data_IF_869257558745
#
_entry.id   IF_869257558745
#
_cell.length_a   1.000
_cell.length_b   1.000
_cell.length_c   1.000
_cell.angle_alpha   90.00
_cell.angle_beta   90.00
_cell.angle_gamma   90.00
#
_symmetry.space_group_name_H-M   'P 1'
#
loop_
_entity.id
_entity.type
_entity.pdbx_description
1 polymer ?
#
# COMPACT_ATOMS: atom_id res chain seq x y z
N UNK A 1 -11.19 22.43 28.92
CA UNK A 1 -11.50 21.26 28.31
C UNK A 1 -12.21 21.93 27.06
N UNK A 2 -13.23 23.15 26.89
CA UNK A 2 -13.53 23.27 25.38
C UNK A 2 -12.53 23.55 24.49
N UNK A 3 -11.86 24.64 24.50
CA UNK A 3 -10.34 24.65 23.55
C UNK A 3 -10.06 23.24 23.23
N UNK A 4 -9.78 22.25 23.31
CA UNK A 4 -8.94 20.82 23.25
C UNK A 4 -10.17 20.07 22.39
N UNK A 5 -11.37 20.35 22.66
CA UNK A 5 -12.20 19.71 22.17
C UNK A 5 -12.59 20.45 20.72
N UNK A 6 -12.90 21.72 20.57
CA UNK A 6 -12.58 22.21 19.47
C UNK A 6 -11.53 21.96 18.51
N UNK A 7 -10.18 22.35 18.97
CA UNK A 7 -9.11 21.85 18.15
C UNK A 7 -9.33 20.66 17.67
N UNK A 8 -9.68 19.46 17.82
CA UNK A 8 -10.29 17.79 17.70
C UNK A 8 -11.58 18.29 16.92
N UNK A 9 -12.63 18.97 17.07
CA UNK A 9 -13.83 18.80 16.01
C UNK A 9 -13.98 19.85 14.87
N UNK A 10 -13.14 21.06 15.09
CA UNK A 10 -12.92 22.17 14.09
C UNK A 10 -12.67 21.41 12.63
N UNK A 11 -11.98 20.69 12.04
CA UNK A 11 -11.79 20.11 11.32
C UNK A 11 -12.48 19.18 10.55
N UNK A 12 -12.98 18.31 11.21
CA UNK A 12 -14.19 17.64 10.48
C UNK A 12 -15.50 18.09 10.54
N UNK A 13 -15.60 19.98 10.52
CA UNK A 13 -16.92 20.73 9.62
C UNK A 13 -16.63 20.80 8.17
N UNK A 14 -15.13 20.64 7.86
CA UNK A 14 -15.17 20.81 5.99
C UNK A 14 -15.50 19.98 5.36
N UNK A 15 -16.01 19.24 4.07
CA UNK A 15 -16.32 18.43 3.56
C UNK A 15 -14.72 17.71 2.89
N UNK A 16 -14.16 18.94 2.37
CA UNK A 16 -12.80 18.22 2.34
C UNK A 16 -11.94 17.18 3.60
N UNK A 17 -12.12 17.53 4.66
CA UNK A 17 -11.11 16.89 5.54
C UNK A 17 -12.15 15.63 6.11
N UNK A 18 -13.33 15.75 5.76
CA UNK A 18 -14.26 14.32 6.02
C UNK A 18 -14.08 13.49 4.90
N UNK A 19 -13.58 13.86 3.58
CA UNK A 19 -13.70 13.13 2.55
C UNK A 19 -11.77 12.70 2.62
N UNK A 20 -10.90 13.42 2.97
CA UNK A 20 -9.42 13.14 3.47
C UNK A 20 -9.30 12.08 4.54
N UNK A 21 -9.60 12.25 5.98
CA UNK A 21 -9.92 11.57 6.40
C UNK A 21 -10.70 10.04 6.18
N UNK A 22 -11.83 9.77 5.56
CA UNK A 22 -12.64 8.85 5.16
C UNK A 22 -11.85 7.50 4.07
N UNK A 23 -11.37 8.77 3.26
CA UNK A 23 -10.00 8.06 2.67
C UNK A 23 -8.61 7.41 2.77
N UNK A 24 -7.72 8.26 3.75
CA UNK A 24 -6.91 7.62 4.65
C UNK A 24 -7.46 6.49 5.73
N UNK A 25 -8.88 6.81 6.11
CA UNK A 25 -9.28 5.34 7.26
C UNK A 25 -9.18 4.21 5.89
N UNK A 26 -10.15 4.12 4.50
CA UNK A 26 -10.32 3.04 3.78
C UNK A 26 -9.01 2.30 3.63
N UNK A 27 -7.75 3.35 2.58
CA UNK A 27 -6.57 3.36 2.20
C UNK A 27 -5.88 2.18 3.86
N UNK A 28 -5.54 3.11 4.46
CA UNK A 28 -5.27 2.38 6.00
C UNK A 28 -5.91 0.95 6.39
N UNK A 29 -6.80 0.44 6.26
CA UNK A 29 -7.26 -0.56 6.51
C UNK A 29 -6.63 -1.59 5.34
N UNK A 30 -7.48 -1.50 4.53
CA UNK A 30 -6.71 -2.50 2.88
C UNK A 30 -5.21 -3.01 3.00
N UNK A 31 -4.52 -1.57 2.98
CA UNK A 31 -3.23 -1.11 3.14
C UNK A 31 -2.65 -2.25 4.43
N UNK A 32 -2.98 -2.02 5.69
CA UNK A 32 -2.75 -2.50 6.72
C UNK A 32 -2.64 -4.13 6.48
N UNK A 33 -4.23 -4.57 5.96
CA UNK A 33 -4.43 -6.03 5.46
C UNK A 33 -3.37 -6.79 5.07
N UNK A 34 -2.89 -5.65 3.57
CA UNK A 34 -2.37 -6.70 2.37
C UNK A 34 -0.41 -6.72 3.11
N UNK A 35 0.04 -5.32 4.05
CA UNK A 35 1.04 -5.43 4.52
C UNK A 35 1.73 -6.32 5.11
N UNK A 36 0.61 -7.14 6.30
CA UNK A 36 0.94 -8.41 7.05
C UNK A 36 0.98 -9.49 5.92
N UNK A 37 0.53 -9.49 4.87
CA UNK A 37 1.02 -10.95 4.00
C UNK A 37 2.00 -10.75 3.47
N UNK A 38 2.66 -9.10 2.76
CA UNK A 38 3.16 -8.56 2.19
C UNK A 38 5.26 -9.13 3.32
N UNK A 39 4.65 -8.57 4.34
CA UNK A 39 5.95 -8.70 5.54
C UNK A 39 5.98 -9.95 5.65
N UNK A 40 5.12 -11.48 5.83
CA UNK A 40 5.64 -12.63 5.69
C UNK A 40 5.96 -13.37 4.77
N UNK A 41 5.71 -12.69 3.82
CA UNK A 41 6.21 -13.30 2.46
C UNK A 41 7.64 -12.35 2.28
N UNK A 42 7.87 -11.80 2.77
CA UNK A 42 9.47 -11.14 2.30
C UNK A 42 9.55 -10.08 1.81
N UNK A 43 8.18 -9.59 0.94
CA UNK A 43 7.68 -8.70 -0.46
C UNK A 43 7.99 -7.39 -0.21
N UNK A 44 7.97 -6.53 0.84
CA UNK A 44 8.50 -5.48 1.50
C UNK A 44 8.45 -4.04 0.22
N UNK A 45 9.59 -4.76 -0.50
CA UNK A 45 10.05 -3.82 -1.87
C UNK A 45 9.09 -4.08 -2.97
N UNK A 46 8.14 -4.94 -2.83
CA UNK A 46 6.95 -5.03 -4.17
C UNK A 46 6.16 -3.72 -4.32
N UNK A 47 6.02 -3.91 -3.23
CA UNK A 47 4.61 -2.10 -2.86
C UNK A 47 5.48 -1.31 -4.24
N UNK A 48 6.77 -0.96 -3.55
CA UNK A 48 7.66 0.50 -4.20
C UNK A 48 7.94 -0.20 -5.53
N UNK A 49 8.07 -1.39 -6.36
CA UNK A 49 8.67 -1.92 -7.71
C UNK A 49 6.89 -1.72 -8.30
N UNK A 50 6.18 -2.30 -7.74
CA UNK A 50 5.31 -1.51 -8.57
C UNK A 50 4.24 -0.54 -8.75
N UNK A 51 4.93 0.73 -7.58
CA UNK A 51 4.09 1.78 -8.31
C UNK A 51 4.90 2.25 -9.10
N UNK A 52 6.64 2.11 -9.31
CA UNK A 52 7.48 3.10 -10.13
C UNK A 52 7.17 2.25 -11.46
N UNK A 53 6.69 1.32 -11.81
CA UNK A 53 6.62 0.16 -12.91
C UNK A 53 5.15 0.80 -13.52
N UNK A 54 4.43 1.32 -12.92
CA UNK A 54 2.65 1.89 -13.47
C UNK A 54 3.38 2.96 -13.99
N UNK A 55 4.38 3.84 -14.62
CA UNK A 55 4.86 4.79 -14.88
C UNK A 55 4.19 5.20 -16.67
N UNK A 56 4.75 3.38 -17.25
CA UNK A 56 5.30 3.35 -18.60
C UNK A 56 3.52 3.07 -19.07
N UNK A 57 2.39 2.45 -18.35
CA UNK A 57 1.17 2.33 -18.51
C UNK A 57 0.27 3.67 -18.19
N UNK A 58 0.40 4.46 -17.51
CA UNK A 58 -0.30 5.68 -17.43
C UNK A 58 -0.01 6.56 -18.63
N UNK A 59 1.91 6.34 -19.28
CA UNK A 59 1.74 6.86 -20.18
C UNK A 59 1.37 6.94 -21.88
N UNK A 60 1.72 5.50 -21.89
CA UNK A 60 0.69 4.50 -23.08
C UNK A 60 -0.99 4.58 -22.56
N UNK A 61 -1.64 5.31 -21.86
CA UNK A 61 -2.79 5.15 -21.58
C UNK A 61 -3.13 6.45 -22.17
N UNK A 62 -2.46 7.56 -21.70
CA UNK A 62 -2.28 8.99 -21.97
C UNK A 62 -2.46 9.42 -23.48
N UNK A 63 -1.49 8.59 -24.10
CA UNK A 63 -1.22 8.43 -25.86
C UNK A 63 -2.28 7.91 -26.38
N UNK A 64 -3.18 6.54 -25.72
CA UNK A 64 -4.07 5.92 -26.38
C UNK A 64 -5.80 6.91 -26.06
N UNK A 65 -5.72 7.84 -25.27
CA UNK A 65 -6.39 8.79 -24.93
C UNK A 65 -7.69 7.63 -24.14
N UNK A 66 -7.04 6.65 -22.87
CA UNK A 66 -7.97 5.78 -22.44
C UNK A 66 -7.70 6.32 -21.07
N UNK A 67 -8.54 5.72 -20.13
CA UNK A 67 -8.37 6.35 -18.62
C UNK A 67 -7.41 5.68 -18.29
N UNK A 68 -6.18 6.86 -17.22
CA UNK A 68 -4.91 6.26 -16.95
C UNK A 68 -4.64 5.20 -15.70
N UNK A 69 -6.19 5.16 -14.95
CA UNK A 69 -6.47 3.73 -14.46
C UNK A 69 -5.97 2.10 -15.03
N UNK A 70 -6.14 2.15 -16.08
CA UNK A 70 -6.43 1.16 -17.02
C UNK A 70 -5.08 0.72 -17.17
N UNK A 71 -4.23 1.87 -17.64
CA UNK A 71 -2.79 1.33 -18.40
C UNK A 71 -1.77 1.39 -16.71
N UNK A 72 -2.17 2.19 -15.75
CA UNK A 72 -1.35 1.55 -14.72
C UNK A 72 -1.66 0.38 -13.87
N UNK A 73 -3.08 0.10 -14.10
CA UNK A 73 -3.08 -1.23 -13.37
C UNK A 73 -2.32 -2.71 -14.49
N UNK A 74 -2.73 -2.05 -15.79
CA UNK A 74 -2.19 -3.32 -16.58
C UNK A 74 -0.70 -3.26 -16.44
N UNK A 75 0.08 -2.13 -16.20
CA UNK A 75 1.97 -1.90 -16.64
C UNK A 75 1.69 -2.56 -15.03
N UNK A 76 0.51 -2.23 -13.61
CA UNK A 76 1.84 -3.06 -12.54
C UNK A 76 0.90 -4.94 -12.47
N UNK A 77 -0.03 -5.10 -13.09
CA UNK A 77 0.59 -6.79 -13.53
C UNK A 77 1.45 -7.33 -14.13
N UNK A 78 1.94 -6.53 -15.30
CA UNK A 78 3.00 -6.95 -15.59
C UNK A 78 3.92 -6.94 -15.05
N UNK A 79 4.57 -5.61 -14.50
CA UNK A 79 5.42 -5.85 -13.37
C UNK A 79 5.15 -7.19 -12.79
N UNK A 80 4.53 -7.09 -11.93
CA UNK A 80 4.42 -8.72 -11.14
C UNK A 80 4.45 -9.78 -12.01
N UNK A 81 3.71 -10.20 -12.90
CA UNK A 81 4.45 -11.38 -14.08
C UNK A 81 5.89 -11.06 -14.45
N UNK A 82 6.30 -10.32 -14.44
CA UNK A 82 7.57 -10.19 -14.66
C UNK A 82 8.61 -10.68 -14.15
N UNK A 83 8.02 -10.22 -12.60
CA UNK A 83 8.59 -10.39 -11.21
C UNK A 83 8.53 -11.68 -11.23
N UNK A 84 7.16 -12.53 -11.45
CA UNK A 84 6.82 -14.02 -11.02
C UNK A 84 8.08 -14.60 -11.70
N UNK A 85 7.46 -14.39 -13.05
CA UNK A 85 8.44 -15.17 -14.56
C UNK A 85 9.82 -15.23 -14.23
N UNK A 86 10.83 -14.17 -13.94
CA UNK A 86 11.94 -14.25 -13.61
C UNK A 86 12.17 -14.97 -12.70
N UNK A 87 11.60 -15.27 -11.68
CA UNK A 87 12.16 -16.13 -10.24
C UNK A 87 12.23 -17.46 -10.64
N UNK A 88 10.75 -17.71 -11.46
CA UNK A 88 10.67 -19.02 -11.56
C UNK A 88 11.67 -19.80 -13.18
N UNK A 89 12.29 -18.88 -13.77
CA UNK A 89 13.27 -19.38 -14.59
C UNK A 89 14.75 -18.70 -14.64
N UNK A 90 14.95 -18.18 -13.47
CA UNK A 90 16.43 -17.37 -12.97
C UNK A 90 16.76 -18.50 -11.63
N UNK A 91 18.32 -18.38 -10.93
CA UNK A 91 18.29 -18.10 -10.11
C UNK A 91 18.42 -17.61 -8.80
N UNK A 92 17.92 -15.90 -9.59
CA UNK A 92 18.16 -14.78 -8.76
C UNK A 92 17.31 -14.29 -7.65
N UNK A 93 17.15 -14.18 -6.54
CA UNK A 93 16.62 -13.83 -5.58
C UNK A 93 15.16 -12.89 -6.11
N UNK A 94 14.32 -13.03 -5.60
CA UNK A 94 13.24 -12.09 -5.81
C UNK A 94 13.15 -10.59 -5.37
N UNK A 95 14.27 -10.07 -4.80
CA UNK A 95 14.39 -8.56 -4.32
C UNK A 95 15.16 -8.41 -6.29
N UNK A 96 16.28 -9.07 -6.21
CA UNK A 96 16.99 -8.77 -7.02
C UNK A 96 15.97 -8.83 -8.69
N UNK A 97 14.89 -9.82 -9.33
CA UNK A 97 13.88 -9.69 -9.98
C UNK A 97 13.34 -8.63 -9.83
N UNK A 98 12.94 -7.90 -9.04
CA UNK A 98 11.61 -6.59 -8.66
C UNK A 98 12.63 -5.46 -8.77
N UNK A 99 13.75 -5.55 -8.58
CA UNK A 99 14.51 -4.20 -8.66
C UNK A 99 14.94 -4.42 -10.38
N UNK A 100 15.33 -5.76 -11.02
CA UNK A 100 15.74 -5.26 -12.67
C UNK A 100 14.10 -5.42 -13.41
N UNK A 101 13.09 -5.54 -13.09
CA UNK A 101 11.81 -5.24 -13.68
C UNK A 101 11.36 -3.85 -13.62
N UNK A 102 11.03 -3.71 -12.18
CA UNK A 102 10.81 -2.08 -12.20
C UNK A 102 11.79 -1.07 -12.73
N UNK A 103 12.74 -1.14 -12.55
CA UNK A 103 14.09 0.00 -13.11
C UNK A 103 13.91 0.21 -14.62
N UNK A 104 13.81 -1.08 -15.47
CA UNK A 104 14.06 -1.57 -16.40
C UNK A 104 12.09 -0.74 -17.16
N UNK A 105 11.32 -1.50 -16.48
CA UNK A 105 9.79 -0.07 -16.72
C UNK A 105 9.95 1.13 -16.41
N UNK A 106 10.17 1.37 -15.50
CA UNK A 106 10.57 2.71 -14.87
C UNK A 106 10.74 3.76 -15.81
N UNK A 107 12.44 2.93 -16.35
CA UNK A 107 12.93 3.38 -17.42
C UNK A 107 12.48 3.93 -18.65
N UNK A 108 11.59 2.98 -19.28
CA UNK A 108 10.79 2.92 -20.25
C UNK A 108 9.61 4.18 -20.13
N UNK A 109 9.23 4.11 -19.29
CA UNK A 109 8.15 5.06 -18.16
C UNK A 109 9.16 6.65 -18.94
N UNK A 110 9.93 6.93 -18.74
CA UNK A 110 10.61 8.06 -18.55
C UNK A 110 10.81 8.23 -19.49
N UNK A 111 11.45 7.34 -20.70
CA UNK A 111 11.80 7.64 -22.09
C UNK A 111 10.51 8.28 -23.46
N UNK A 112 9.36 7.37 -22.38
CA UNK A 112 8.21 7.95 -23.34
C UNK A 112 7.65 9.25 -22.86
N UNK A 113 7.65 9.40 -21.44
CA UNK A 113 7.22 10.75 -20.89
C UNK A 113 8.39 12.15 -21.49
N UNK A 114 9.15 11.39 -21.95
CA UNK A 114 10.23 12.50 -22.79
C UNK A 114 9.75 13.04 -23.91
N UNK A 115 9.35 12.37 -24.32
CA UNK A 115 8.74 12.33 -25.73
C UNK A 115 7.15 13.07 -25.74
N UNK A 116 6.49 13.00 -24.91
CA UNK A 116 5.13 13.96 -24.74
C UNK A 116 5.31 15.14 -24.20
N UNK A 117 5.04 16.33 -25.01
CA UNK A 117 4.62 17.25 -24.43
C UNK A 117 3.56 17.57 -23.56
N UNK A 118 3.48 17.59 -22.14
CA UNK A 118 2.18 17.57 -21.85
C UNK A 118 2.23 18.95 -20.61
N UNK A 119 1.46 19.43 -20.54
CA UNK A 119 1.15 20.46 -19.56
C UNK A 119 0.35 20.07 -18.27
N UNK A 120 -0.03 18.76 -18.30
CA UNK A 120 -0.65 17.96 -17.14
C UNK A 120 0.72 17.74 -16.20
N UNK A 121 0.48 18.29 -14.79
CA UNK A 121 1.39 17.94 -13.94
C UNK A 121 1.27 16.44 -13.35
N UNK A 122 1.66 15.47 -14.20
CA UNK A 122 2.31 13.86 -13.89
C UNK A 122 2.58 13.91 -12.12
N UNK A 123 3.82 14.83 -11.62
CA UNK A 123 3.59 15.05 -10.52
C UNK A 123 2.44 15.09 -9.37
N UNK A 124 1.17 15.51 -9.51
CA UNK A 124 0.47 15.31 -9.29
C UNK A 124 -0.19 13.82 -8.62
N UNK A 125 -0.01 13.11 -9.84
CA UNK A 125 -0.23 11.25 -9.98
C UNK A 125 0.54 10.41 -9.21
N UNK A 126 1.86 11.34 -8.96
CA UNK A 126 2.98 10.34 -8.08
C UNK A 126 3.04 10.78 -6.59
N UNK A 127 2.64 12.48 -6.50
CA UNK A 127 2.58 12.89 -5.23
C UNK A 127 1.24 12.60 -4.30
N UNK A 128 -0.03 12.85 -4.62
CA UNK A 128 -1.38 12.29 -4.53
C UNK A 128 -1.62 13.79 -4.16
N UNK A 129 -2.80 14.06 -3.35
CA UNK A 129 -3.30 15.05 -2.35
C UNK A 129 -4.49 14.44 -1.95
N UNK A 130 -4.67 14.01 -0.64
CA UNK A 130 -4.80 13.70 0.25
C UNK A 130 -6.29 14.30 0.76
N UNK A 131 -5.70 15.72 0.68
CA UNK A 131 -6.90 17.03 0.87
C UNK A 131 -7.74 17.30 0.28
N UNK A 132 -7.21 17.28 -1.15
CA UNK A 132 -8.04 17.20 -2.42
C UNK A 132 -8.99 16.01 -3.24
N UNK A 133 -8.92 14.95 -2.46
CA UNK A 133 -9.84 14.14 -2.90
C UNK A 133 -11.34 14.79 -3.03
N UNK A 134 -11.86 13.68 -4.22
CA UNK A 134 -13.11 14.53 -4.77
C UNK A 134 -14.16 13.15 -3.99
N UNK A 135 -15.28 13.15 -3.82
CA UNK A 135 -16.62 12.23 -3.48
C UNK A 135 -16.47 11.23 -4.36
N UNK A 136 -16.25 11.15 -5.65
CA UNK A 136 -15.99 10.38 -6.65
C UNK A 136 -14.73 9.79 -6.70
N UNK A 137 -13.50 10.41 -6.32
CA UNK A 137 -12.22 9.34 -6.15
C UNK A 137 -12.59 8.35 -4.76
N UNK A 138 -13.81 8.81 -3.48
CA UNK A 138 -13.29 8.20 -2.46
C UNK A 138 -13.88 7.06 -2.69
N UNK A 139 -15.32 7.22 -3.33
CA UNK A 139 -16.39 5.97 -3.54
C UNK A 139 -15.71 5.12 -4.59
N UNK A 140 -15.37 5.39 -5.66
CA UNK A 140 -13.93 4.31 -6.48
C UNK A 140 -13.19 3.74 -5.52
N UNK A 141 -12.23 4.31 -4.68
CA UNK A 141 -10.72 3.70 -3.75
C UNK A 141 -11.96 2.70 -2.72
N UNK A 142 -13.46 2.98 -2.12
CA UNK A 142 -14.08 2.52 -1.56
C UNK A 142 -14.37 1.30 -1.85
N UNK A 143 -14.98 0.91 -3.05
CA UNK A 143 -15.77 0.36 -3.48
C UNK A 143 -14.26 -1.12 -3.57
N UNK A 144 -13.61 -0.40 -4.59
CA UNK A 144 -12.48 -1.40 -4.93
C UNK A 144 -11.40 -1.61 -3.50
N UNK A 145 -11.62 -1.13 -2.16
CA UNK A 145 -10.80 -1.58 -1.35
C UNK A 145 -11.96 -2.23 -0.33
N UNK A 146 -13.38 -2.15 -0.54
CA UNK A 146 -14.31 -3.53 -0.61
C UNK A 146 -14.27 -5.04 -1.00
N UNK A 147 -13.91 -4.93 -1.81
CA UNK A 147 -13.77 -5.92 -3.05
C UNK A 147 -11.93 -6.76 -2.89
N UNK A 148 -11.31 -6.22 -2.27
CA UNK A 148 -9.85 -6.59 -1.97
C UNK A 148 -10.70 -7.09 -1.13
N UNK A 149 -10.94 -6.59 0.23
CA UNK A 149 -11.35 -6.98 1.25
C UNK A 149 -12.25 -7.87 1.71
N UNK A 150 -12.79 -8.28 1.19
CA UNK A 150 -13.51 -9.49 1.04
C UNK A 150 -13.30 -10.71 0.28
N UNK A 151 -11.86 -10.94 -0.94
CA UNK A 151 -10.99 -11.34 -1.61
C UNK A 151 -10.49 -11.93 -0.34
N UNK A 152 -9.69 -10.98 0.56
CA UNK A 152 -8.80 -11.24 1.45
C UNK A 152 -9.36 -12.18 2.39
N UNK A 153 -10.50 -11.71 3.06
CA UNK A 153 -11.56 -12.24 4.22
C UNK A 153 -11.76 -13.91 3.50
N UNK A 154 -12.55 -14.11 2.23
CA UNK A 154 -12.80 -15.28 1.79
C UNK A 154 -11.52 -16.49 1.56
N UNK A 155 -10.64 -15.85 1.30
CA UNK A 155 -9.00 -16.59 1.74
C UNK A 155 -8.30 -16.41 2.02
N UNK A 156 -8.83 -15.82 3.17
CA UNK A 156 -7.40 -15.78 4.36
C UNK A 156 -6.78 -16.82 4.78
N UNK A 157 -6.89 -17.38 5.05
CA UNK A 157 -6.58 -19.32 5.44
C UNK A 157 -5.44 -19.91 4.11
N UNK A 158 -5.99 -19.81 2.60
CA UNK A 158 -5.22 -20.33 1.83
C UNK A 158 -3.99 -19.33 1.68
N UNK A 159 -4.29 -17.74 1.88
CA UNK A 159 -2.99 -16.85 1.29
C UNK A 159 -2.28 -16.88 2.44
N UNK A 160 -2.38 -17.08 3.96
CA UNK A 160 -1.97 -17.43 5.08
C UNK A 160 -0.46 -18.46 4.42
N UNK A 161 -1.54 -19.67 4.95
CA UNK A 161 -0.95 -21.19 4.66
C UNK A 161 0.11 -20.87 3.04
N UNK A 162 -0.47 -20.31 2.35
CA UNK A 162 0.66 -20.14 0.85
C UNK A 162 1.85 -18.87 1.25
N UNK A 163 1.80 -17.91 2.22
CA UNK A 163 2.70 -17.26 2.77
C UNK A 163 4.08 -17.99 3.57
N UNK A 164 3.70 -18.99 4.27
CA UNK A 164 4.26 -19.66 5.17
C UNK A 164 5.15 -20.44 4.31
N UNK A 165 4.00 -21.67 3.83
CA UNK A 165 5.02 -22.57 3.15
C UNK A 165 3.69 -23.06 1.98
N UNK A 166 4.44 -22.90 0.41
CA UNK A 166 3.96 -23.34 -0.68
C UNK A 166 4.11 -24.97 -0.67
N UNK A 167 4.99 -25.71 -0.24
CA UNK A 167 5.06 -26.74 -0.34
C UNK A 167 4.13 -27.23 0.45
N UNK A 168 3.34 -27.13 1.51
CA UNK A 168 2.45 -27.64 2.14
C UNK A 168 0.88 -27.21 2.00
N UNK A 169 0.61 -26.05 1.53
CA UNK A 169 -0.32 -25.33 0.42
C UNK A 169 -0.99 -26.47 -0.95
N UNK A 170 0.61 -26.41 -1.74
CA UNK A 170 0.18 -27.84 -2.60
C UNK A 170 -0.44 -29.23 -2.53
N UNK A 171 0.48 -29.69 -1.08
CA UNK A 171 -0.19 -30.98 -0.49
C UNK A 171 -1.25 -30.46 -0.10
N UNK A 172 -2.24 -29.56 0.56
CA UNK A 172 -3.58 -29.16 0.74
C UNK A 172 -4.82 -29.40 0.09
N UNK A 173 -3.95 -29.53 -1.48
CA UNK A 173 -4.91 -28.97 -2.70
C UNK A 173 -4.70 -27.79 -3.06
N UNK A 174 -4.74 -26.93 -2.74
CA UNK A 174 -4.33 -25.28 -3.22
C UNK A 174 -3.47 -25.62 -4.22
N UNK A 175 -3.53 -24.47 -5.18
CA UNK A 175 -2.93 -24.44 -6.17
C UNK A 175 -1.72 -22.87 -5.52
N UNK A 176 -0.34 -23.05 -5.03
CA UNK A 176 0.33 -22.18 -5.01
C UNK A 176 0.52 -21.02 -6.18
N UNK A 177 0.60 -21.37 -7.16
CA UNK A 177 0.72 -20.51 -8.33
C UNK A 177 -0.33 -19.29 -8.47
N UNK A 178 -2.05 -20.13 -8.21
CA UNK A 178 -2.71 -19.27 -8.47
C UNK A 178 -2.46 -17.86 -7.55
N UNK A 179 -2.42 -18.41 -5.86
CA UNK A 179 -2.54 -17.73 -4.88
C UNK A 179 -1.47 -16.33 -4.96
N UNK A 180 -0.36 -17.10 -5.70
CA UNK A 180 1.12 -16.56 -5.95
C UNK A 180 0.59 -14.76 -6.58
N UNK A 181 0.24 -15.35 -7.75
CA UNK A 181 -0.53 -13.94 -8.91
C UNK A 181 -1.75 -13.29 -8.25
N UNK A 182 -2.67 -14.20 -7.84
CA UNK A 182 -3.79 -13.58 -7.04
C UNK A 182 -3.82 -12.36 -6.14
N UNK A 183 -2.29 -12.90 -4.86
CA UNK A 183 -1.80 -11.58 -4.14
C UNK A 183 -1.36 -10.29 -4.86
N UNK A 184 -0.43 -10.97 -5.80
CA UNK A 184 0.12 -9.68 -6.71
C UNK A 184 -0.87 -8.95 -7.47
N UNK A 185 -2.32 -9.54 -8.03
CA UNK A 185 -2.93 -8.96 -8.52
C UNK A 185 -3.56 -7.71 -7.44
N UNK A 186 -4.45 -8.22 -6.18
CA UNK A 186 -4.60 -7.73 -5.29
C UNK A 186 -3.98 -6.53 -5.15
N UNK A 187 -2.43 -6.96 -5.12
CA UNK A 187 -1.48 -5.53 -4.48
C UNK A 187 -1.26 -4.75 -5.71
N UNK A 188 -1.13 -5.26 -6.82
CA UNK A 188 -0.95 -4.10 -8.29
C UNK A 188 -1.95 -3.06 -8.47
N UNK A 189 -3.88 -4.03 -7.78
CA UNK A 189 -5.29 -3.09 -7.83
C UNK A 189 -4.93 -2.30 -6.66
N UNK A 190 -4.50 -2.88 -5.60
CA UNK A 190 -4.68 -1.71 -4.11
C UNK A 190 -3.38 -0.45 -4.31
N UNK A 191 -2.31 -0.92 -5.07
CA UNK A 191 -1.54 0.68 -5.36
C UNK A 191 -1.96 1.35 -6.35
N UNK A 192 -2.59 0.84 -7.82
CA UNK A 192 -3.17 1.72 -8.44
C UNK A 192 -4.27 2.37 -8.03
N UNK A 193 -5.01 1.75 -7.37
CA UNK A 193 -6.68 2.63 -6.75
C UNK A 193 -6.04 3.63 -5.60
N UNK A 194 -4.70 3.20 -4.80
CA UNK A 194 -4.61 4.25 -3.67
C UNK A 194 -3.57 5.10 -4.20
N UNK A 195 -2.48 5.24 -4.95
CA UNK A 195 -1.48 5.93 -5.20
C UNK A 195 -2.21 7.70 -5.57
N UNK A 196 -3.23 7.19 -6.41
CA UNK A 196 -4.09 8.09 -7.22
C UNK A 196 -4.65 9.35 -6.07
N UNK A 197 -5.51 8.84 -5.23
CA UNK A 197 -5.89 9.43 -3.86
C UNK A 197 -4.72 9.87 -3.09
N UNK A 198 -4.15 9.23 -2.42
CA UNK A 198 -2.94 9.73 -1.16
C UNK A 198 -1.37 9.27 -1.65
N UNK A 199 -0.92 9.44 -2.90
CA UNK A 199 0.08 9.26 -3.78
C UNK A 199 1.12 8.28 -3.08
N UNK A 200 2.53 7.82 -3.77
CA UNK A 200 2.77 6.75 -4.23
C UNK A 200 3.49 6.77 -2.64
N UNK A 201 4.16 7.79 -2.30
CA UNK A 201 5.26 7.43 -0.93
C UNK A 201 3.89 6.99 0.22
N UNK A 202 2.83 7.24 0.63
CA UNK A 202 2.39 7.04 1.51
C UNK A 202 1.54 5.62 1.21
N UNK A 203 1.07 5.24 -0.16
CA UNK A 203 0.83 3.74 -0.45
C UNK A 203 2.19 2.86 -0.16
N UNK A 204 3.33 3.47 -0.43
CA UNK A 204 4.23 2.25 -0.09
C UNK A 204 4.57 2.34 1.44
N UNK A 205 4.84 3.35 2.28
CA UNK A 205 5.03 3.14 3.67
C UNK A 205 3.54 2.60 4.33
N UNK A 206 2.28 2.81 3.81
CA UNK A 206 1.06 1.86 4.65
C UNK A 206 1.22 0.12 4.20
N UNK A 207 2.00 -0.05 3.32
CA UNK A 207 2.05 -1.42 2.56
C UNK A 207 3.19 -2.04 3.56
N UNK A 208 4.10 -1.23 4.11
CA UNK A 208 4.65 -1.95 4.64
C UNK A 208 4.86 -1.85 6.27
N UNK A 209 4.59 -0.64 7.10
CA UNK A 209 5.03 -0.43 7.98
C UNK A 209 3.98 -0.85 9.08
N UNK A 210 2.60 -0.64 8.99
CA UNK A 210 1.50 -1.71 9.80
C UNK A 210 2.07 -3.02 10.07
N UNK A 211 2.06 -3.69 8.94
CA UNK A 211 2.95 -5.14 9.27
C UNK A 211 4.28 -5.66 9.99
N UNK A 212 5.13 -4.98 9.60
CA UNK A 212 6.05 -4.82 10.29
C UNK A 212 6.24 -4.04 11.95
N UNK A 213 5.34 -3.31 12.34
CA UNK A 213 5.10 -2.80 13.76
C UNK A 213 4.53 -4.20 14.08
N UNK A 214 3.38 -4.80 13.74
CA UNK A 214 2.68 -5.71 14.16
C UNK A 214 3.58 -6.97 14.36
N UNK A 215 4.27 -8.06 13.39
CA UNK A 215 5.51 -8.61 13.62
C UNK A 215 6.25 -8.47 14.38
N UNK A 216 6.44 -7.29 15.05
CA UNK A 216 7.86 -6.94 15.79
C UNK A 216 6.74 -7.66 17.35
N UNK A 217 5.64 -7.13 17.80
CA UNK A 217 4.88 -7.36 19.05
C UNK A 217 4.37 -8.57 19.04
N UNK A 218 3.58 -9.83 18.05
CA UNK A 218 3.12 -10.88 18.02
C UNK A 218 3.78 -11.70 17.22
N UNK A 219 3.23 -13.05 17.57
CA UNK A 219 4.05 -14.52 16.63
C UNK A 219 2.79 -14.80 15.88
N UNK A 220 1.39 -14.00 16.50
CA UNK A 220 0.22 -14.97 16.18
C UNK A 220 -0.47 -13.78 14.78
N UNK A 221 -0.76 -14.48 13.90
CA UNK A 221 -1.50 -14.04 12.47
C UNK A 221 -2.44 -13.40 12.33
N UNK A 222 -3.40 -13.32 13.79
CA UNK A 222 -4.93 -12.63 13.93
C UNK A 222 -4.69 -11.57 14.88
N UNK A 223 -3.71 -12.07 15.61
CA UNK A 223 -3.18 -10.53 16.25
C UNK A 223 -2.84 -9.75 15.91
N UNK A 224 -1.58 -9.87 15.00
CA UNK A 224 -1.00 -9.34 14.04
C UNK A 224 -1.68 -8.35 12.52
N UNK A 225 -2.99 -9.04 12.32
CA UNK A 225 -4.17 -7.95 11.16
C UNK A 225 -4.62 -7.36 11.91
N UNK A 226 -5.27 -7.43 13.75
CA UNK A 226 -5.81 -6.87 14.73
C UNK A 226 -4.96 -5.30 14.61
N UNK A 227 -3.41 -5.61 15.00
CA UNK A 227 -2.24 -4.56 15.43
C UNK A 227 -1.74 -3.82 14.47
N UNK A 228 -1.54 -4.46 12.92
CA UNK A 228 -1.73 -3.73 11.82
C UNK A 228 -2.97 -2.79 11.39
N UNK A 229 -3.39 -2.91 11.99
CA UNK A 229 -4.55 -2.06 11.34
C UNK A 229 -5.58 -1.23 12.40
N UNK A 230 -5.12 -1.03 13.53
CA UNK A 230 -4.90 -0.29 14.48
C UNK A 230 -4.12 0.55 14.22
N UNK A 231 -2.84 0.32 14.12
CA UNK A 231 -1.50 1.19 13.97
C UNK A 231 -2.25 1.89 13.00
N UNK A 232 -2.29 1.63 11.79
CA UNK A 232 -2.43 1.95 10.37
C UNK A 232 -4.13 3.07 10.44
N UNK A 233 -4.90 3.05 11.48
CA UNK A 233 -6.17 3.82 11.33
C UNK A 233 -5.53 4.78 12.18
N UNK A 234 -5.35 4.74 13.31
CA UNK A 234 -4.67 5.26 14.83
C UNK A 234 -3.53 6.48 13.63
N UNK A 235 -2.29 5.90 13.30
CA UNK A 235 -1.70 6.76 12.53
C UNK A 235 -2.40 7.67 10.95
N UNK A 236 -3.09 7.20 10.66
CA UNK A 236 -4.07 8.40 9.62
C UNK A 236 -4.83 9.06 10.43
N UNK A 237 -5.43 8.46 11.32
CA UNK A 237 -6.09 9.71 12.10
C UNK A 237 -5.52 10.62 12.55
N UNK A 238 -4.70 10.54 13.47
CA UNK A 238 -3.20 11.19 13.75
C UNK A 238 -2.81 12.56 13.10
N UNK A 239 -2.41 11.52 11.90
CA UNK A 239 -1.69 12.38 10.71
C UNK A 239 -2.27 13.45 10.12
N UNK A 240 -3.83 12.99 9.12
CA UNK A 240 -4.58 14.15 9.35
C UNK A 240 -4.66 15.28 10.05
N UNK A 241 -5.19 15.15 11.47
CA UNK A 241 -5.32 16.14 12.12
C UNK A 241 -3.71 17.15 12.58
N UNK A 242 -2.79 16.10 12.74
CA UNK A 242 -1.56 16.90 12.73
C UNK A 242 -1.08 17.58 11.64
N UNK A 243 -1.59 17.12 10.38
CA UNK A 243 -1.46 17.72 8.73
C UNK A 243 -2.33 19.35 9.10
N UNK A 244 -3.70 19.28 9.71
CA UNK A 244 -4.61 20.43 9.50
C UNK A 244 -4.12 21.42 10.45
N UNK A 245 -2.93 21.19 11.51
CA UNK A 245 -2.72 22.35 12.87
C UNK A 245 -1.00 22.75 12.41
N UNK A 246 -0.65 21.77 11.63
CA UNK A 246 0.67 22.41 11.04
C UNK A 246 1.10 22.48 9.68
N UNK A 247 -0.10 22.98 9.05
CA UNK A 247 -0.06 23.42 7.92
C UNK A 247 1.17 22.54 6.94
N UNK A 248 0.89 21.21 7.17
CA UNK A 248 1.99 20.44 6.67
C UNK A 248 1.76 18.79 5.60
N UNK A 249 2.29 18.68 5.21
CA UNK A 249 2.10 17.39 4.34
C UNK A 249 1.20 16.26 5.11
N UNK A 250 0.13 15.74 4.55
CA UNK A 250 -0.64 14.41 4.94
C UNK A 250 -0.35 13.34 5.21
N UNK A 251 0.57 13.18 4.21
CA UNK A 251 0.91 11.87 3.64
C UNK A 251 2.76 12.00 4.72
N UNK A 252 3.32 13.00 4.95
CA UNK A 252 4.50 12.71 5.52
C UNK A 252 4.40 12.70 7.04
N UNK A 253 2.79 13.21 7.73
CA UNK A 253 2.99 13.36 8.72
C UNK A 253 2.06 11.73 9.39
N UNK A 254 1.50 11.32 8.33
CA UNK A 254 0.78 9.67 8.44
C UNK A 254 2.48 9.10 8.91
N UNK A 255 3.54 8.92 7.50
CA UNK A 255 4.74 8.45 7.64
C UNK A 255 5.35 8.19 9.06
N UNK A 256 5.02 9.95 8.87
CA UNK A 256 6.31 9.96 10.42
C UNK A 256 5.59 8.88 11.92
N UNK A 257 4.33 9.45 11.89
CA UNK A 257 3.75 8.13 13.25
C UNK A 257 3.66 7.31 12.60
N UNK A 258 3.88 6.47 11.62
CA UNK A 258 3.90 4.86 11.38
C UNK A 258 5.73 4.43 11.45
N UNK A 259 6.07 5.65 11.04
CA UNK A 259 7.68 5.31 12.02
C UNK A 259 8.09 5.12 13.30
N UNK A 260 7.52 6.09 13.72
CA UNK A 260 7.24 6.44 15.50
C UNK A 260 6.35 4.94 16.53
N UNK A 261 5.71 4.82 15.60
CA UNK A 261 5.10 3.70 16.52
C UNK A 261 5.70 2.29 15.59
N UNK A 262 6.36 1.99 15.22
CA UNK A 262 7.45 1.11 14.65
C UNK A 262 8.50 1.44 16.04
N UNK A 263 8.91 2.09 15.56
CA UNK A 263 10.13 2.55 16.59
C UNK A 263 10.07 2.44 18.37
N UNK A 264 8.46 2.58 18.73
CA UNK A 264 7.77 2.38 20.04
C UNK A 264 8.01 0.81 19.87
N UNK A 265 7.07 0.28 19.17
CA UNK A 265 6.90 -1.36 19.09
C UNK A 265 8.09 -2.15 19.04
N UNK A 266 9.25 -1.49 18.69
CA UNK A 266 10.95 -2.18 18.81
C UNK A 266 11.70 -2.35 19.78
N UNK A 267 11.11 -1.00 20.69
CA UNK A 267 11.57 -0.72 22.32
C UNK A 267 11.30 -1.62 23.04
N UNK A 268 9.63 -1.66 23.05
CA UNK A 268 8.78 -2.89 23.39
C UNK A 268 9.29 -3.95 23.39
N UNK A 269 9.36 -4.35 22.64
CA UNK A 269 9.45 -5.73 21.91
C UNK A 269 11.12 -6.59 22.62
N UNK A 270 12.10 -5.24 22.66
CA UNK A 270 13.62 -5.50 23.33
C UNK A 270 13.89 -5.62 25.21
N UNK A 271 12.35 -4.68 25.35
CA UNK A 271 12.65 -4.55 26.91
C UNK A 271 11.70 -5.92 26.81
N UNK A 272 10.44 -6.42 26.57
CA UNK A 272 9.97 -7.74 26.97
C UNK A 272 11.23 -8.81 26.69
N UNK A 273 11.88 -8.96 25.55
CA UNK A 273 12.63 -10.16 25.89
C UNK A 273 13.81 -9.89 26.99
N UNK A 274 14.61 -8.84 27.74
CA UNK A 274 15.47 -8.38 28.28
C UNK A 274 14.64 -8.74 29.58
N UNK A 275 13.18 -8.95 30.36
CA UNK A 275 12.79 -8.74 31.17
C UNK A 275 11.82 -10.62 31.50
N UNK A 276 12.13 -11.11 30.37
CA UNK A 276 11.37 -12.09 30.46
C UNK A 276 13.01 -13.47 30.41
N UNK A 277 14.57 -13.18 30.66
CA UNK A 277 15.44 -13.86 30.83
C UNK A 277 15.72 -13.28 32.07
#
# INVERSE_FOLDING_TARGET
MSEIFTIFVEPFQFDFMQNALLTALVVAVICALLSCYLVLKGWSLMGDAISHAVLPGIVLAFLAGIPLVIGAFVSGIACALGVGYLKENSRIKEDTAMGIVFSGMFAIGLVLFTKIQTSQHLTHILFGNVLGVSRQELIQTAIIALIIFILLGLKRRDFLLYCFDPSHARVAGLSPKLLHYGLLTLLALTIVSTMQVVGVILVVAMLIAPGITALTLTNRFDKMLIIAIISAVTASLLGVLLSYHFDASTGACIILLQALFFLIALVYSKIKVRLNF
#
